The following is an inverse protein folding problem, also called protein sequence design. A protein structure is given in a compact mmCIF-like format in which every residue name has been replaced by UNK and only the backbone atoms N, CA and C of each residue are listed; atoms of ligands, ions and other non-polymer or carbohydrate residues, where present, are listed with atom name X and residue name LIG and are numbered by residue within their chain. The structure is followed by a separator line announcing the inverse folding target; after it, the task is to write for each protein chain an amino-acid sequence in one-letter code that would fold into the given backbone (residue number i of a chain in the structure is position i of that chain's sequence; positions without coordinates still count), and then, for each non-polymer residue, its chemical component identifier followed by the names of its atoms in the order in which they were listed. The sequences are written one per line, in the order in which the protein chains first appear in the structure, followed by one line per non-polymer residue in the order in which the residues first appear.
data_IF_613008154948
#
_entry.id   IF_613008154948
#
_cell.length_a   1.000
_cell.length_b   1.000
_cell.length_c   1.000
_cell.angle_alpha   90.00
_cell.angle_beta   90.00
_cell.angle_gamma   90.00
#
_symmetry.space_group_name_H-M   'P 1'
#
loop_
_entity.id
_entity.type
_entity.pdbx_description
1 polymer ?
#
# COMPACT_ATOMS: atom_id res chain seq x y z
N UNK A 1 -33.15 -32.47 -44.22
CA UNK A 1 -34.56 -32.46 -44.99
C UNK A 1 -34.83 -30.76 -45.18
N UNK A 2 -34.61 -30.21 -46.09
CA UNK A 2 -35.96 -29.83 -47.12
C UNK A 2 -36.60 -28.93 -45.76
N UNK A 3 -36.46 -27.37 -46.51
CA UNK A 3 -36.58 -26.75 -47.75
C UNK A 3 -37.44 -25.08 -47.39
N UNK A 4 -37.11 -24.02 -47.35
CA UNK A 4 -37.32 -23.45 -49.44
C UNK A 4 -38.39 -22.84 -49.17
N UNK A 5 -38.57 -21.72 -49.91
CA UNK A 5 -39.75 -20.43 -50.80
C UNK A 5 -40.20 -19.58 -49.39
N UNK A 6 -39.79 -18.42 -50.01
CA UNK A 6 -41.13 -17.41 -51.18
C UNK A 6 -41.84 -17.23 -50.89
N UNK A 7 -42.56 -15.66 -51.03
CA UNK A 7 -42.33 -14.51 -52.18
C UNK A 7 -42.77 -13.46 -50.87
N UNK A 8 -42.83 -12.06 -52.00
CA UNK A 8 -43.39 -11.66 -53.02
C UNK A 8 -43.31 -9.95 -52.92
N UNK A 9 -43.39 -9.98 -54.68
CA UNK A 9 -43.71 -8.86 -55.44
C UNK A 9 -43.33 -7.36 -55.33
N UNK A 10 -43.08 -6.60 -56.28
CA UNK A 10 -42.57 -5.18 -56.45
C UNK A 10 -44.38 -4.49 -57.00
N UNK A 11 -44.30 -3.41 -57.22
CA UNK A 11 -44.16 -2.83 -59.07
C UNK A 11 -43.43 -1.79 -58.83
N UNK A 12 -42.89 -0.36 -59.91
CA UNK A 12 -42.96 -1.34 -61.55
C UNK A 12 -43.10 0.37 -61.65
N UNK A 13 -42.19 0.60 -63.02
CA UNK A 13 -42.55 1.96 -64.33
C UNK A 13 -41.43 1.95 -64.78
N UNK A 14 -41.46 1.82 -66.21
CA UNK A 14 -40.28 2.16 -67.57
C UNK A 14 -40.14 3.35 -68.06
N UNK A 15 -38.92 4.15 -68.81
CA UNK A 15 -39.12 4.82 -69.45
C UNK A 15 -37.68 4.87 -70.26
N UNK A 16 -37.70 4.51 -71.55
CA UNK A 16 -36.38 4.57 -72.42
C UNK A 16 -35.16 5.14 -72.76
N UNK A 17 -34.57 4.59 -73.41
CA UNK A 17 -33.04 4.57 -73.57
C UNK A 17 -32.71 5.81 -74.90
N UNK A 18 -31.13 6.18 -75.30
CA UNK A 18 -29.76 6.38 -74.88
C UNK A 18 -29.18 7.78 -75.03
N UNK A 19 -28.57 8.32 -74.59
CA UNK A 19 -27.02 8.81 -74.97
C UNK A 19 -25.78 8.59 -73.84
N UNK A 20 -24.35 8.11 -74.67
CA UNK A 20 -23.43 8.19 -73.93
C UNK A 20 -22.71 9.00 -74.95
N UNK A 21 -21.51 9.85 -74.38
CA UNK A 21 -20.31 9.51 -74.02
C UNK A 21 -19.76 10.07 -72.41
N UNK A 22 -18.89 9.82 -72.07
CA UNK A 22 -17.76 10.39 -71.06
C UNK A 22 -17.01 11.21 -71.75
N UNK A 23 -15.70 12.28 -71.29
CA UNK A 23 -15.41 11.97 -69.75
C UNK A 23 -15.42 13.31 -68.71
N UNK A 24 -15.17 13.38 -67.68
CA UNK A 24 -14.82 14.01 -66.40
C UNK A 24 -14.53 13.62 -65.10
N UNK A 25 -12.97 13.89 -65.30
CA UNK A 25 -12.50 13.36 -63.82
C UNK A 25 -12.86 14.29 -62.56
N UNK A 26 -13.22 14.09 -61.67
CA UNK A 26 -13.28 14.89 -60.20
C UNK A 26 -12.77 13.99 -58.83
N UNK A 27 -11.60 14.53 -58.64
CA UNK A 27 -10.79 14.23 -57.67
C UNK A 27 -11.73 14.83 -56.21
N UNK A 28 -12.15 13.96 -55.66
CA UNK A 28 -12.71 14.29 -54.39
C UNK A 28 -12.26 13.80 -53.09
N UNK A 29 -11.16 14.81 -52.90
CA UNK A 29 -10.46 15.26 -51.69
C UNK A 29 -10.33 14.68 -50.64
N UNK A 30 -10.53 13.57 -50.12
CA UNK A 30 -11.24 12.73 -49.33
C UNK A 30 -10.48 13.29 -47.94
N UNK A 31 -11.64 14.13 -47.05
CA UNK A 31 -11.23 14.68 -46.06
C UNK A 31 -11.23 13.72 -44.74
N UNK A 32 -9.72 13.61 -44.05
CA UNK A 32 -9.13 12.47 -43.01
C UNK A 32 -10.47 12.60 -41.94
N UNK A 33 -11.12 11.19 -42.05
CA UNK A 33 -12.44 11.63 -40.58
C UNK A 33 -11.96 11.29 -39.19
N UNK A 34 -10.48 11.69 -38.81
CA UNK A 34 -10.15 11.25 -37.32
C UNK A 34 -8.97 12.39 -37.62
N UNK A 35 -8.38 12.87 -36.27
CA UNK A 35 -7.44 13.50 -35.84
C UNK A 35 -6.23 12.89 -36.38
N UNK A 36 -6.25 11.80 -36.03
CA UNK A 36 -5.06 11.18 -36.22
C UNK A 36 -4.76 10.46 -37.57
N UNK A 37 -5.84 10.42 -38.62
CA UNK A 37 -5.57 10.63 -40.17
C UNK A 37 -4.99 11.34 -40.49
N UNK A 38 -5.43 12.58 -40.27
CA UNK A 38 -5.02 14.10 -40.49
C UNK A 38 -3.38 14.05 -39.72
N UNK A 39 -2.72 13.56 -38.97
CA UNK A 39 -1.12 13.81 -38.81
C UNK A 39 -0.71 12.93 -39.32
N UNK A 40 -1.32 12.06 -39.65
CA UNK A 40 -0.85 10.83 -40.65
C UNK A 40 -0.10 11.48 -41.96
N UNK A 41 -1.01 12.04 -42.78
CA UNK A 41 -1.36 12.34 -44.27
C UNK A 41 -0.23 13.38 -44.32
N UNK A 42 -0.60 14.30 -42.82
CA UNK A 42 0.81 15.52 -42.60
C UNK A 42 2.20 15.12 -42.64
N UNK A 43 2.61 14.06 -42.49
CA UNK A 43 4.39 13.43 -41.82
C UNK A 43 5.11 13.27 -43.08
N UNK A 44 4.76 13.02 -44.19
CA UNK A 44 5.68 12.50 -45.59
C UNK A 44 6.56 13.50 -45.48
N UNK A 45 6.42 14.55 -45.16
CA UNK A 45 8.03 15.17 -45.29
C UNK A 45 8.59 15.69 -43.78
N UNK A 46 9.63 14.46 -43.24
CA UNK A 46 10.06 14.62 -41.76
C UNK A 46 11.79 15.10 -41.72
N UNK A 47 11.87 16.13 -41.93
CA UNK A 47 13.35 16.52 -41.26
C UNK A 47 14.01 15.31 -40.36
N UNK A 48 15.39 15.58 -40.24
CA UNK A 48 16.17 14.55 -39.65
C UNK A 48 16.25 15.17 -38.12
N UNK A 49 15.79 14.05 -37.19
CA UNK A 49 15.96 14.63 -35.62
C UNK A 49 15.01 13.54 -34.51
N UNK A 50 13.24 13.11 -35.17
CA UNK A 50 12.95 12.36 -34.68
C UNK A 50 12.66 10.92 -34.90
N UNK A 51 12.68 9.78 -34.06
CA UNK A 51 12.58 8.77 -34.11
C UNK A 51 11.55 8.65 -34.82
N UNK A 52 11.11 7.87 -36.05
CA UNK A 52 9.77 7.63 -36.13
C UNK A 52 9.04 7.08 -35.29
N UNK A 53 7.32 7.37 -35.75
CA UNK A 53 6.56 6.98 -34.93
C UNK A 53 6.22 5.07 -34.82
N UNK A 54 6.78 4.57 -36.21
CA UNK A 54 6.72 3.24 -36.21
C UNK A 54 7.69 2.70 -35.05
N UNK A 55 8.40 3.32 -34.45
CA UNK A 55 9.90 2.51 -33.43
C UNK A 55 9.11 2.47 -32.10
N UNK A 56 7.98 3.14 -31.82
CA UNK A 56 7.63 3.03 -30.41
C UNK A 56 6.84 1.98 -30.08
N UNK A 57 6.76 1.52 -29.31
CA UNK A 57 5.85 0.03 -28.60
C UNK A 57 4.56 1.47 -28.83
N UNK A 58 3.05 0.44 -29.15
CA UNK A 58 1.59 0.62 -28.72
C UNK A 58 1.69 0.92 -27.51
N UNK A 59 1.14 1.67 -26.61
CA UNK A 59 0.94 1.81 -24.92
C UNK A 59 -0.44 1.04 -24.76
N UNK A 60 -1.37 1.09 -25.78
CA UNK A 60 -2.46 0.14 -25.83
C UNK A 60 -2.16 -1.32 -25.81
N UNK A 61 -1.45 -1.90 -26.73
CA UNK A 61 -1.33 -3.07 -27.17
C UNK A 61 0.18 -3.91 -25.77
N UNK A 62 0.86 -2.79 -25.16
CA UNK A 62 1.69 -3.25 -23.96
C UNK A 62 0.72 -3.30 -22.99
N UNK A 63 -0.68 -2.63 -22.54
CA UNK A 63 -1.63 -2.66 -21.64
C UNK A 63 -2.38 -4.00 -21.88
N UNK A 64 -2.40 -4.94 -22.94
CA UNK A 64 -3.24 -5.90 -22.98
C UNK A 64 -4.27 -6.05 -24.36
N UNK A 65 -4.75 -4.80 -24.72
CA UNK A 65 -5.63 -4.38 -25.89
C UNK A 65 -5.41 -3.18 -26.45
N UNK A 66 -5.15 -3.32 -27.49
CA UNK A 66 -5.48 -1.92 -28.30
C UNK A 66 -6.83 -2.33 -29.43
N UNK A 67 -7.22 -1.05 -29.31
CA UNK A 67 -8.63 -0.92 -30.45
C UNK A 67 -8.22 -0.54 -31.58
N UNK A 68 -7.34 -0.34 -32.00
CA UNK A 68 -6.91 0.37 -33.27
C UNK A 68 -6.69 -1.50 -33.90
N UNK A 69 -6.20 -2.08 -33.18
CA UNK A 69 -5.94 -3.08 -33.94
C UNK A 69 -4.28 -3.37 -34.84
N UNK A 70 -4.46 -3.65 -36.23
CA UNK A 70 -3.82 -3.34 -37.62
C UNK A 70 -3.46 -2.57 -37.78
N UNK A 71 -4.59 -1.07 -37.33
CA UNK A 71 -4.49 0.24 -37.89
C UNK A 71 -3.91 1.06 -36.66
N UNK A 72 -3.73 0.42 -35.97
CA UNK A 72 -2.70 0.92 -35.07
C UNK A 72 -0.86 1.92 -35.23
N UNK A 73 -0.81 3.15 -35.25
CA UNK A 73 0.37 3.48 -36.02
C UNK A 73 1.61 3.32 -35.04
N UNK A 74 1.06 2.67 -34.12
CA UNK A 74 1.99 1.95 -32.97
C UNK A 74 2.60 0.98 -33.01
N UNK A 75 4.17 0.50 -32.99
CA UNK A 75 4.34 -0.58 -32.83
C UNK A 75 3.52 -1.76 -31.97
N UNK A 76 2.86 -2.83 -32.89
CA UNK A 76 2.97 -3.84 -31.53
C UNK A 76 3.53 -5.03 -31.53
N UNK A 77 4.19 -4.70 -30.19
CA UNK A 77 5.41 -5.66 -29.89
C UNK A 77 4.85 -6.60 -29.77
N UNK A 78 5.98 -7.98 -29.83
CA UNK A 78 6.13 -9.70 -29.52
C UNK A 78 5.28 -9.83 -28.13
N UNK A 79 4.66 -10.73 -27.67
CA UNK A 79 4.50 -11.35 -26.69
C UNK A 79 5.44 -11.83 -25.54
N UNK A 80 5.50 -11.35 -24.19
CA UNK A 80 6.35 -12.24 -23.42
C UNK A 80 5.82 -13.48 -22.98
N UNK A 81 5.95 -14.37 -22.83
CA UNK A 81 5.60 -15.80 -22.39
C UNK A 81 5.72 -15.54 -20.88
N UNK A 82 5.63 -14.64 -20.28
CA UNK A 82 5.54 -14.66 -18.65
C UNK A 82 4.44 -13.79 -18.40
N UNK A 83 4.47 -12.70 -19.25
CA UNK A 83 2.92 -11.70 -18.45
C UNK A 83 2.35 -11.78 -19.98
N UNK A 84 2.11 -12.55 -21.06
CA UNK A 84 1.53 -12.71 -21.72
C UNK A 84 1.26 -11.60 -22.58
N UNK A 85 1.54 -9.96 -22.08
CA UNK A 85 1.17 -8.50 -22.87
C UNK A 85 2.63 -8.39 -23.82
N UNK A 86 1.87 -7.80 -24.97
CA UNK A 86 2.22 -7.42 -26.08
C UNK A 86 3.56 -6.32 -26.07
N UNK A 87 4.50 -6.11 -25.17
CA UNK A 87 5.65 -5.59 -24.33
C UNK A 87 7.36 -5.92 -24.86
N UNK A 88 7.20 -7.09 -25.75
CA UNK A 88 8.49 -7.56 -26.35
C UNK A 88 9.17 -6.48 -27.97
N UNK A 89 10.06 -5.45 -27.56
CA UNK A 89 9.93 -4.96 -29.10
C UNK A 89 10.74 -5.96 -30.02
N UNK A 90 10.20 -6.36 -31.41
CA UNK A 90 10.58 -6.94 -32.61
C UNK A 90 12.19 -6.80 -32.85
N UNK A 91 12.62 -5.51 -33.02
CA UNK A 91 14.20 -5.19 -33.45
C UNK A 91 14.90 -4.91 -32.40
N UNK A 92 14.37 -5.08 -30.78
CA UNK A 92 15.05 -4.10 -30.24
C UNK A 92 15.54 -5.30 -28.82
N UNK A 93 16.58 -6.37 -29.34
CA UNK A 93 17.45 -7.16 -28.40
C UNK A 93 17.78 -7.00 -26.70
N UNK A 94 17.91 -5.99 -26.95
CA UNK A 94 18.34 -5.34 -25.23
C UNK A 94 17.22 -5.28 -24.51
N UNK A 95 16.58 -4.34 -25.25
CA UNK A 95 14.68 -4.44 -24.16
C UNK A 95 14.13 -5.32 -24.41
N UNK A 96 13.78 -6.51 -25.08
CA UNK A 96 13.32 -7.56 -25.25
C UNK A 96 14.36 -8.55 -23.90
N UNK A 97 15.66 -7.95 -23.69
CA UNK A 97 16.04 -8.97 -22.47
C UNK A 97 16.01 -8.27 -21.02
N UNK A 98 15.92 -7.09 -21.03
CA UNK A 98 15.30 -6.38 -20.12
C UNK A 98 14.34 -7.03 -19.65
N UNK A 99 13.42 -6.72 -20.48
CA UNK A 99 11.88 -6.95 -19.69
C UNK A 99 11.96 -7.96 -19.50
N UNK A 100 12.15 -9.49 -20.37
CA UNK A 100 12.26 -10.66 -19.85
C UNK A 100 12.66 -11.11 -18.23
N UNK A 101 14.28 -10.56 -17.96
CA UNK A 101 14.93 -10.53 -16.58
C UNK A 101 13.78 -9.31 -15.70
N UNK A 102 13.34 -8.94 -15.69
CA UNK A 102 12.35 -7.92 -15.01
C UNK A 102 11.76 -8.45 -14.96
N UNK A 103 10.62 -8.93 -16.03
CA UNK A 103 9.40 -9.71 -15.84
C UNK A 103 9.35 -10.96 -14.93
N UNK A 104 10.49 -11.92 -15.35
CA UNK A 104 11.17 -13.40 -14.39
C UNK A 104 11.21 -13.10 -13.02
N UNK A 105 12.06 -11.78 -12.92
CA UNK A 105 12.13 -11.42 -11.29
C UNK A 105 10.67 -11.57 -10.52
N UNK A 106 10.02 -10.56 -11.55
CA UNK A 106 8.60 -9.79 -10.62
C UNK A 106 7.49 -11.42 -10.80
N UNK A 107 7.72 -12.22 -11.44
CA UNK A 107 6.60 -13.57 -11.89
C UNK A 107 7.60 -14.35 -10.35
N UNK A 108 8.46 -14.57 -10.24
CA UNK A 108 9.27 -14.94 -9.25
C UNK A 108 8.89 -14.39 -7.81
N UNK A 109 9.13 -13.52 -7.78
CA UNK A 109 8.53 -12.49 -6.29
C UNK A 109 7.01 -12.54 -5.97
N UNK A 110 6.12 -12.77 -6.99
CA UNK A 110 4.54 -12.79 -7.24
C UNK A 110 4.29 -14.53 -6.63
N UNK A 111 5.78 -14.95 -7.06
CA UNK A 111 4.72 -16.93 -6.85
C UNK A 111 5.23 -17.25 -5.12
N UNK A 112 6.48 -16.49 -4.93
CA UNK A 112 7.06 -16.58 -3.63
C UNK A 112 5.76 -15.95 -2.50
N UNK A 113 5.63 -14.88 -3.01
CA UNK A 113 4.42 -14.26 -2.31
C UNK A 113 3.24 -14.80 -1.50
N UNK A 114 2.57 -15.45 -3.04
CA UNK A 114 1.38 -16.22 -3.12
C UNK A 114 1.71 -17.41 -2.51
N UNK A 115 2.88 -18.52 -2.75
CA UNK A 115 2.83 -19.66 -1.93
C UNK A 115 3.28 -18.69 -0.18
N UNK A 116 3.82 -17.99 0.14
CA UNK A 116 3.33 -17.15 1.86
C UNK A 116 2.09 -17.14 2.15
N UNK A 117 1.43 -16.75 1.17
CA UNK A 117 -0.19 -16.37 1.58
C UNK A 117 -0.75 -17.81 2.02
N UNK A 118 -0.92 -18.54 1.09
CA UNK A 118 -1.08 -19.43 1.28
C UNK A 118 -0.91 -20.17 2.33
N UNK A 119 0.26 -20.73 2.43
CA UNK A 119 0.98 -20.82 3.73
C UNK A 119 0.50 -20.69 5.07
N UNK A 120 0.00 -18.99 5.12
CA UNK A 120 -0.65 -18.48 6.31
C UNK A 120 -1.95 -18.89 6.31
N UNK A 121 -3.28 -19.28 5.54
CA UNK A 121 -4.23 -19.41 5.63
C UNK A 121 -5.01 -19.86 6.50
N UNK A 122 -4.44 -20.68 7.52
CA UNK A 122 -4.77 -21.33 8.33
C UNK A 122 -4.02 -20.94 9.86
N UNK A 123 -3.32 -20.00 9.54
CA UNK A 123 -2.90 -19.35 11.04
C UNK A 123 -3.82 -18.91 12.17
N UNK A 124 -3.98 -19.09 13.21
CA UNK A 124 -4.77 -18.92 14.36
C UNK A 124 -4.07 -17.89 14.97
N UNK A 125 -4.94 -16.90 15.69
CA UNK A 125 -4.22 -15.53 16.91
C UNK A 125 -4.36 -16.30 18.21
N UNK A 126 -3.19 -16.51 18.71
CA UNK A 126 -3.44 -16.91 20.39
C UNK A 126 -4.43 -16.02 21.05
N UNK A 127 -4.30 -14.84 20.68
CA UNK A 127 -4.94 -13.97 21.85
C UNK A 127 -6.77 -14.20 21.93
N UNK A 128 -7.61 -13.92 20.39
CA UNK A 128 -8.81 -14.19 20.29
C UNK A 128 -9.29 -15.26 19.47
N UNK A 129 -8.16 -16.43 19.28
CA UNK A 129 -8.43 -17.76 18.81
C UNK A 129 -9.29 -17.98 17.94
N UNK A 130 -9.07 -16.91 16.85
CA UNK A 130 -9.58 -17.16 15.39
C UNK A 130 -8.67 -16.73 14.65
N UNK A 131 -9.24 -17.21 13.01
CA UNK A 131 -7.79 -17.76 11.89
C UNK A 131 -7.62 -16.04 11.82
N UNK A 132 -6.59 -16.17 10.99
CA UNK A 132 -6.65 -14.22 11.01
C UNK A 132 -7.26 -13.74 9.76
N UNK A 133 -7.10 -14.68 8.46
CA UNK A 133 -7.67 -14.34 6.94
C UNK A 133 -9.34 -14.65 7.16
N UNK A 134 -9.45 -14.83 8.44
CA UNK A 134 -11.45 -15.21 8.51
C UNK A 134 -12.15 -14.16 9.12
N UNK A 135 -11.19 -13.37 9.50
CA UNK A 135 -11.50 -12.34 10.10
C UNK A 135 -12.61 -11.50 9.21
N UNK A 136 -13.91 -10.88 9.72
CA UNK A 136 -14.67 -10.08 9.03
C UNK A 136 -14.18 -9.18 8.48
N UNK A 137 -12.97 -8.25 8.61
CA UNK A 137 -12.44 -6.88 8.26
C UNK A 137 -11.19 -6.99 7.64
N UNK A 138 -11.44 -6.76 5.96
CA UNK A 138 -10.02 -6.89 5.63
C UNK A 138 -8.85 -6.45 6.42
N UNK A 139 -8.73 -5.17 6.71
CA UNK A 139 -7.85 -4.60 7.87
C UNK A 139 -7.57 -5.11 8.83
N UNK A 140 -8.34 -6.17 9.17
CA UNK A 140 -7.83 -6.76 10.72
C UNK A 140 -7.23 -7.97 10.25
N UNK A 141 -7.22 -8.98 8.67
CA UNK A 141 -6.47 -9.82 8.10
C UNK A 141 -5.41 -9.39 7.82
N UNK A 142 -4.39 -8.99 9.33
CA UNK A 142 -2.76 -8.97 8.87
C UNK A 142 -2.35 -9.52 10.53
N UNK A 143 -1.26 -9.72 10.08
CA UNK A 143 -0.71 -10.42 11.17
C UNK A 143 0.69 -9.01 12.11
N UNK A 144 0.66 -9.48 12.92
CA UNK A 144 1.73 -9.15 14.05
C UNK A 144 2.56 -9.66 14.55
N UNK A 145 4.05 -9.23 13.75
CA UNK A 145 5.07 -10.40 13.82
C UNK A 145 5.91 -9.80 14.83
N UNK A 146 6.04 -10.67 16.12
CA UNK A 146 7.06 -9.68 17.21
C UNK A 146 8.53 -10.80 16.68
N UNK A 147 9.82 -9.87 16.53
CA UNK A 147 10.70 -10.06 16.41
C UNK A 147 11.62 -11.11 16.62
N UNK A 148 11.45 -11.60 17.93
CA UNK A 148 12.24 -12.26 18.96
C UNK A 148 11.57 -13.82 19.19
N UNK A 149 10.35 -14.18 18.57
CA UNK A 149 9.31 -15.47 18.88
C UNK A 149 8.29 -16.01 17.84
N UNK A 150 8.17 -16.89 17.63
CA UNK A 150 7.12 -17.75 16.61
C UNK A 150 5.46 -17.60 16.91
N UNK A 151 5.08 -16.98 18.14
CA UNK A 151 3.76 -16.67 18.54
C UNK A 151 2.72 -15.77 17.62
N UNK A 152 1.58 -16.34 16.64
CA UNK A 152 1.22 -16.11 16.27
C UNK A 152 0.02 -14.76 16.63
N UNK A 153 -0.19 -14.00 16.35
CA UNK A 153 -0.74 -12.57 16.58
C UNK A 153 -1.38 -11.60 15.53
N UNK A 154 -2.76 -11.98 15.96
CA UNK A 154 -3.58 -10.45 14.87
C UNK A 154 -3.38 -9.36 14.86
N UNK A 155 -3.70 -8.32 14.13
CA UNK A 155 -2.38 -7.44 13.99
C UNK A 155 -3.65 -6.36 15.36
N UNK A 156 -4.40 -6.11 15.21
CA UNK A 156 -5.21 -5.66 16.16
C UNK A 156 -5.03 -5.94 17.53
N UNK A 157 -4.96 -7.58 17.80
CA UNK A 157 -4.77 -8.07 19.38
C UNK A 157 -3.43 -7.76 19.70
N UNK A 158 -2.64 -7.99 19.32
CA UNK A 158 -0.97 -7.32 19.87
C UNK A 158 -0.90 -6.20 19.50
N UNK A 159 -1.77 -5.33 18.66
CA UNK A 159 -1.60 -3.90 19.20
C UNK A 159 -2.19 -3.30 20.97
N UNK A 160 -3.24 -3.87 20.76
CA UNK A 160 -4.04 -3.50 22.30
C UNK A 160 -3.36 -4.00 23.38
N UNK A 161 -2.83 -5.74 23.65
CA UNK A 161 -1.65 -5.75 24.29
C UNK A 161 -0.35 -5.00 24.52
N UNK A 162 0.11 -4.06 23.37
CA UNK A 162 0.77 -2.96 23.91
C UNK A 162 1.01 -1.61 24.15
N UNK A 163 -0.82 -1.55 23.83
CA UNK A 163 -1.88 -0.18 24.33
C UNK A 163 -1.93 -0.49 25.84
N UNK A 164 -1.86 -1.66 26.89
CA UNK A 164 -2.38 -1.72 28.41
C UNK A 164 -1.69 -0.98 28.74
N UNK A 165 -2.30 -0.08 29.22
CA UNK A 165 -1.73 0.89 30.70
C UNK A 165 -1.77 0.35 31.90
N UNK A 166 -2.14 -0.48 32.15
CA UNK A 166 -2.48 -1.65 33.57
C UNK A 166 -1.02 -1.96 33.92
N UNK A 167 -0.47 -2.05 33.27
CA UNK A 167 0.66 -3.16 33.09
C UNK A 167 2.48 -2.44 32.73
N UNK A 168 3.55 -2.73 33.48
CA UNK A 168 4.75 -1.64 33.28
C UNK A 168 5.02 -2.27 31.96
N UNK A 169 5.97 -0.83 31.15
CA UNK A 169 6.79 -1.53 30.07
C UNK A 169 7.08 -2.92 29.84
N UNK A 170 7.91 -3.22 30.56
CA UNK A 170 8.56 -4.54 30.05
C UNK A 170 7.58 -5.47 29.45
N UNK A 171 6.50 -5.52 30.23
CA UNK A 171 5.16 -6.51 30.54
C UNK A 171 4.78 -6.31 29.02
N UNK A 172 4.45 -4.96 28.77
CA UNK A 172 3.70 -4.79 27.59
C UNK A 172 4.62 -4.79 26.26
N UNK A 173 5.51 -4.91 26.52
CA UNK A 173 6.61 -5.21 25.20
C UNK A 173 7.25 -6.38 24.89
N UNK A 174 6.65 -7.18 25.58
CA UNK A 174 6.83 -8.36 25.86
C UNK A 174 5.51 -9.52 25.00
N UNK A 175 6.27 -10.35 24.48
CA UNK A 175 5.41 -11.61 23.99
C UNK A 175 4.65 -12.05 25.08
N UNK A 176 2.93 -12.21 25.08
CA UNK A 176 2.22 -12.78 25.90
C UNK A 176 2.20 -14.05 26.29
N UNK A 177 2.52 -15.04 25.31
CA UNK A 177 2.76 -16.67 25.77
C UNK A 177 4.35 -16.82 26.20
N UNK A 178 5.25 -16.29 25.83
CA UNK A 178 6.68 -16.45 26.26
C UNK A 178 7.42 -15.57 26.87
N UNK A 179 7.02 -14.49 27.35
CA UNK A 179 7.59 -13.33 27.80
C UNK A 179 8.55 -12.79 27.37
N UNK A 180 9.73 -13.44 26.03
CA UNK A 180 10.23 -12.90 24.91
C UNK A 180 10.29 -11.23 24.72
N UNK A 181 11.07 -10.48 25.11
CA UNK A 181 10.78 -8.85 24.60
C UNK A 181 11.28 -8.86 23.44
N UNK A 182 9.87 -8.10 22.64
CA UNK A 182 10.49 -7.30 21.33
C UNK A 182 9.69 -6.06 21.35
N UNK A 183 10.35 -4.93 21.20
CA UNK A 183 10.71 -3.36 20.63
C UNK A 183 9.53 -3.09 20.35
N UNK A 184 9.36 -3.92 18.54
CA UNK A 184 8.69 -3.49 18.26
C UNK A 184 7.37 -4.53 17.40
N UNK A 185 6.41 -4.45 16.54
CA UNK A 185 5.74 -4.84 15.86
C UNK A 185 5.80 -4.83 14.64
N UNK A 186 5.87 -6.06 13.56
CA UNK A 186 5.93 -6.08 12.27
C UNK A 186 4.38 -6.33 12.19
N UNK A 187 3.64 -5.21 10.90
CA UNK A 187 2.57 -5.99 10.25
C UNK A 187 2.83 -6.35 8.75
N UNK A 188 1.93 -7.54 8.72
CA UNK A 188 2.10 -8.29 7.55
C UNK A 188 1.24 -8.96 7.39
N UNK A 189 1.06 -9.47 6.00
CA UNK A 189 -0.23 -9.74 5.15
C UNK A 189 -0.03 -11.48 5.07
N UNK A 190 1.44 -11.77 5.35
CA UNK A 190 1.00 -13.29 5.44
C UNK A 190 2.00 -13.13 6.88
N UNK A 191 2.09 -14.41 7.30
CA UNK A 191 2.75 -15.17 8.56
C UNK A 191 3.77 -15.80 7.93
N UNK A 192 5.17 -15.51 8.71
CA UNK A 192 6.98 -16.13 8.61
C UNK A 192 6.90 -16.86 9.66
N UNK A 193 7.59 -17.97 10.00
CA UNK A 193 7.91 -18.83 10.76
C UNK A 193 9.17 -18.81 10.85
N UNK A 194 10.12 -18.97 9.66
CA UNK A 194 11.47 -18.93 9.73
C UNK A 194 12.20 -17.40 9.78
N UNK A 195 13.35 -17.54 11.09
CA UNK A 195 14.32 -16.54 11.45
C UNK A 195 14.54 -15.90 10.76
N UNK A 196 14.88 -16.50 9.82
CA UNK A 196 15.42 -15.66 8.62
C UNK A 196 14.75 -14.98 7.43
N UNK A 197 13.81 -14.87 7.02
CA UNK A 197 12.87 -14.59 6.75
C UNK A 197 12.19 -13.46 7.12
N UNK A 198 11.91 -13.62 8.26
CA UNK A 198 11.66 -12.93 9.53
C UNK A 198 12.77 -11.42 9.26
N UNK A 199 13.96 -11.52 9.58
CA UNK A 199 14.70 -10.71 9.58
C UNK A 199 14.61 -9.42 8.23
N UNK A 200 15.06 -10.40 7.24
CA UNK A 200 14.61 -9.82 5.86
C UNK A 200 13.34 -8.69 6.24
N UNK A 201 12.12 -9.51 6.24
CA UNK A 201 11.17 -8.69 6.70
C UNK A 201 11.11 -7.00 7.73
N UNK A 202 11.83 -7.49 9.18
CA UNK A 202 12.24 -6.47 9.82
C UNK A 202 12.69 -5.26 9.04
N UNK A 203 13.90 -5.84 8.18
CA UNK A 203 14.66 -4.66 7.19
C UNK A 203 14.21 -4.21 6.44
N UNK A 204 13.50 -4.38 5.64
CA UNK A 204 12.56 -4.31 4.58
C UNK A 204 11.27 -3.36 5.68
N UNK A 205 10.77 -4.06 6.32
CA UNK A 205 10.25 -2.98 7.24
C UNK A 205 10.96 -1.46 8.11
N UNK A 206 11.86 -1.68 8.58
CA UNK A 206 12.59 -0.86 8.85
C UNK A 206 13.05 0.48 8.09
N UNK A 207 13.49 0.07 6.54
CA UNK A 207 14.00 0.15 5.46
C UNK A 207 12.80 1.39 4.84
N UNK A 208 11.48 1.02 4.69
CA UNK A 208 10.42 1.74 4.13
C UNK A 208 9.58 2.47 5.28
N UNK A 209 9.78 2.63 6.85
CA UNK A 209 8.97 3.35 7.57
C UNK A 209 10.18 4.37 8.17
N UNK A 210 11.42 4.25 7.28
CA UNK A 210 12.35 5.03 7.79
C UNK A 210 12.62 5.94 6.31
N UNK A 211 11.76 5.83 5.85
CA UNK A 211 11.55 7.15 4.47
C UNK A 211 10.16 7.48 5.04
N UNK A 212 9.06 7.34 5.66
CA UNK A 212 8.21 8.25 5.94
C UNK A 212 8.48 9.07 7.02
N UNK A 213 7.73 9.80 7.09
CA UNK A 213 7.90 11.44 7.62
C UNK A 213 7.29 10.80 9.32
N UNK A 214 8.11 11.02 10.19
CA UNK A 214 7.30 10.97 11.69
C UNK A 214 5.83 11.77 11.69
N UNK A 215 4.86 11.42 12.28
CA UNK A 215 3.79 11.91 12.44
C UNK A 215 4.06 13.09 13.86
N UNK A 216 4.58 12.70 14.78
CA UNK A 216 4.99 13.23 16.17
C UNK A 216 6.15 14.49 15.97
N UNK A 217 7.02 14.24 15.66
CA UNK A 217 8.39 14.73 14.90
C UNK A 217 7.79 15.87 14.20
N UNK A 218 6.71 16.24 13.20
CA UNK A 218 5.83 17.19 12.16
C UNK A 218 6.91 18.02 11.91
N UNK A 219 8.23 17.91 10.95
CA UNK A 219 9.52 18.74 10.71
C UNK A 219 10.19 19.59 11.84
N UNK A 220 10.37 19.23 12.83
CA UNK A 220 11.14 19.69 13.86
C UNK A 220 9.91 20.57 15.20
N UNK A 221 8.11 20.67 14.55
CA UNK A 221 7.07 21.35 15.29
C UNK A 221 7.02 20.30 16.40
N UNK A 222 6.91 19.54 15.95
CA UNK A 222 6.39 18.56 17.18
C UNK A 222 8.03 17.72 18.04
N UNK A 223 7.47 17.31 19.05
CA UNK A 223 8.38 16.12 19.55
C UNK A 223 7.97 15.07 20.05
N UNK A 224 8.88 14.09 18.79
CA UNK A 224 8.42 12.46 19.14
C UNK A 224 8.96 11.81 19.95
N UNK A 225 7.59 11.24 20.84
CA UNK A 225 7.84 10.59 22.20
C UNK A 225 8.75 9.15 22.23
N UNK A 226 8.76 8.64 21.06
CA UNK A 226 10.72 7.96 20.52
C UNK A 226 11.34 8.36 20.87
N UNK A 227 11.60 9.59 20.60
CA UNK A 227 13.15 9.74 20.61
C UNK A 227 13.80 9.51 19.48
N UNK A 228 15.55 9.12 20.04
CA UNK A 228 16.31 8.70 19.36
C UNK A 228 16.01 7.31 18.69
N UNK A 229 14.67 6.66 19.30
CA UNK A 229 14.14 5.15 18.91
C UNK A 229 13.42 5.33 18.30
N UNK A 230 12.66 6.19 17.55
CA UNK A 230 11.95 6.40 16.29
C UNK A 230 12.20 5.82 15.28
N UNK A 231 11.10 4.52 14.62
CA UNK A 231 11.55 4.01 13.23
C UNK A 231 11.21 4.65 12.32
N UNK A 232 10.41 6.08 12.73
CA UNK A 232 9.88 6.90 11.29
C UNK A 232 10.83 8.31 11.02
N UNK A 233 11.18 8.64 10.07
CA UNK A 233 12.00 9.89 9.35
C UNK A 233 11.89 10.99 10.37
N UNK A 234 12.64 11.48 10.83
CA UNK A 234 12.74 13.08 11.44
C UNK A 234 13.61 13.84 10.44
N UNK A 235 13.13 14.28 9.65
CA UNK A 235 13.39 15.60 9.00
C UNK A 235 12.63 16.57 9.06
N UNK A 236 13.25 17.76 9.21
CA UNK A 236 12.87 19.16 9.29
C UNK A 236 12.54 19.77 8.05
N UNK A 237 12.28 20.77 7.49
CA UNK A 237 11.09 21.03 6.57
C UNK A 237 12.58 21.46 5.30
N UNK A 238 13.68 21.67 5.25
CA UNK A 238 14.77 21.29 4.41
C UNK A 238 15.31 19.83 4.18
N UNK A 239 14.62 19.39 4.66
CA UNK A 239 15.08 17.69 4.29
C UNK A 239 16.29 17.56 5.65
N UNK A 240 16.61 18.38 6.25
CA UNK A 240 17.81 18.08 6.82
C UNK A 240 17.43 16.86 7.98
N UNK A 241 18.33 15.66 8.26
CA UNK A 241 18.00 14.75 8.96
C UNK A 241 17.88 15.13 10.68
N UNK A 242 17.04 14.91 11.14
CA UNK A 242 17.27 15.79 12.87
C UNK A 242 18.15 14.38 13.81
N UNK A 243 19.61 14.97 14.18
CA UNK A 243 20.05 13.87 14.43
C UNK A 243 19.30 13.71 16.47
N UNK A 244 19.28 12.12 16.33
CA UNK A 244 18.90 11.12 17.44
C UNK A 244 19.76 12.12 18.36
N UNK A 245 18.41 12.61 19.73
CA UNK A 245 18.43 13.85 21.05
C UNK A 245 19.99 12.35 21.31
N UNK A 246 21.00 13.21 22.26
CA UNK A 246 21.91 12.41 22.77
C UNK A 246 21.40 12.03 23.99
N UNK A 247 21.82 11.04 25.16
CA UNK A 247 21.00 10.82 25.88
C UNK A 247 21.69 11.77 27.70
N UNK A 248 21.48 12.40 28.15
CA UNK A 248 21.66 13.50 28.85
C UNK A 248 22.41 12.60 29.58
N UNK A 249 23.61 12.54 30.26
CA UNK A 249 24.22 12.21 31.83
C UNK A 249 24.27 13.38 32.75
N UNK A 250 23.29 12.50 33.49
CA UNK A 250 22.74 12.89 34.84
C UNK A 250 24.30 12.52 35.58
N UNK A 251 25.09 13.48 36.32
CA UNK A 251 25.71 13.08 37.68
C UNK A 251 24.85 13.39 38.90
N UNK A 252 24.80 12.40 39.43
CA UNK A 252 24.13 12.70 41.05
C UNK A 252 25.26 13.32 41.92
N UNK A 253 24.84 13.69 43.18
CA UNK A 253 25.84 14.00 44.21
C UNK A 253 26.91 13.13 44.50
N UNK A 254 26.59 11.97 44.19
CA UNK A 254 27.17 10.49 44.59
C UNK A 254 28.46 9.91 43.74
N UNK A 255 28.30 10.46 42.78
CA UNK A 255 29.36 10.20 41.51
C UNK A 255 28.86 9.67 40.70
N UNK A 256 27.28 8.31 40.67
CA UNK A 256 27.01 7.69 40.02
C UNK A 256 26.50 9.06 38.99
N UNK A 257 26.46 7.89 37.67
CA UNK A 257 26.35 8.52 35.97
C UNK A 257 24.84 7.87 35.76
N UNK A 258 24.03 8.48 35.73
CA UNK A 258 23.06 7.88 35.37
C UNK A 258 22.87 8.73 33.84
N UNK A 259 22.35 7.55 32.57
CA UNK A 259 22.09 8.08 31.53
C UNK A 259 20.60 7.59 31.51
N UNK A 260 20.02 9.02 30.73
CA UNK A 260 18.27 9.24 30.44
C UNK A 260 18.61 9.38 29.15
N UNK A 261 18.35 8.19 28.53
CA UNK A 261 17.50 8.62 27.19
C UNK A 261 16.34 8.98 27.43
N UNK A 262 16.11 10.23 27.23
CA UNK A 262 15.29 11.13 26.68
C UNK A 262 13.89 11.28 27.66
N UNK A 263 14.27 11.70 29.05
CA UNK A 263 13.17 11.59 30.10
C UNK A 263 13.13 12.81 29.82
N UNK A 264 11.46 13.16 28.78
CA UNK A 264 11.15 14.74 28.98
C UNK A 264 10.80 14.73 30.06
N UNK A 265 10.55 16.53 30.39
CA UNK A 265 10.67 16.98 31.71
C UNK A 265 8.71 16.70 31.99
N UNK A 266 8.07 16.55 30.71
CA UNK A 266 6.35 16.18 30.47
C UNK A 266 6.24 14.75 30.90
N UNK A 267 7.21 13.37 30.72
CA UNK A 267 6.83 12.37 31.90
C UNK A 267 6.22 12.30 32.92
N UNK A 268 7.82 13.29 33.48
CA UNK A 268 7.61 13.64 35.09
C UNK A 268 6.53 14.37 35.67
N UNK A 269 6.10 15.63 34.77
CA UNK A 269 4.88 15.98 35.54
C UNK A 269 3.63 15.18 35.06
N UNK A 270 3.51 14.68 33.75
CA UNK A 270 2.20 13.69 34.09
C UNK A 270 2.63 12.76 34.78
N UNK A 271 3.77 11.98 35.21
CA UNK A 271 4.00 10.82 36.32
C UNK A 271 3.69 11.62 37.63
N UNK A 272 3.86 12.89 38.12
CA UNK A 272 3.38 13.49 39.19
C UNK A 272 2.27 14.05 39.25
N UNK A 273 1.59 14.09 38.12
CA UNK A 273 0.11 15.25 38.40
C UNK A 273 -0.61 13.44 38.35
N UNK A 274 -0.15 12.88 38.01
CA UNK A 274 -1.03 11.12 38.07
C UNK A 274 -1.09 10.64 39.43
N UNK A 275 0.38 11.29 39.96
CA UNK A 275 0.87 10.88 41.26
C UNK A 275 -0.08 11.82 42.54
N UNK A 276 0.24 13.29 42.26
CA UNK A 276 -0.58 14.03 42.76
C UNK A 276 -2.13 14.87 42.78
N UNK A 277 -2.81 13.13 42.39
CA UNK A 277 -4.28 13.41 42.83
C UNK A 277 -4.36 12.38 44.26
N UNK A 278 -4.57 13.36 45.31
CA UNK A 278 -4.91 12.75 46.44
C UNK A 278 -6.35 12.82 45.97
N UNK A 279 -7.12 11.62 45.96
CA UNK A 279 -8.31 11.58 46.54
C UNK A 279 -9.62 11.99 45.94
N UNK A 280 -9.75 11.35 44.57
CA UNK A 280 -11.11 11.26 44.31
C UNK A 280 -12.12 10.27 44.36
N UNK A 281 -11.70 9.33 45.32
CA UNK A 281 -12.45 8.35 45.71
C UNK A 281 -13.05 8.70 46.93
N UNK A 282 -12.81 9.69 47.31
CA UNK A 282 -13.51 9.68 49.07
C UNK A 282 -14.81 10.78 48.57
N UNK A 283 -14.85 11.95 47.83
CA UNK A 283 -15.98 12.78 47.31
C UNK A 283 -17.43 12.19 46.56
N UNK A 284 -17.04 10.59 46.27
CA UNK A 284 -18.16 10.14 45.56
C UNK A 284 -18.43 9.38 46.60
N UNK A 285 -18.34 9.31 47.81
CA UNK A 285 -18.62 8.40 48.73
C UNK A 285 -19.48 9.11 49.55
N UNK A 286 -19.10 10.69 49.76
CA UNK A 286 -19.83 11.92 50.55
C UNK A 286 -21.03 12.30 49.70
N UNK A 287 -21.33 12.32 48.47
CA UNK A 287 -22.38 12.62 47.29
C UNK A 287 -23.30 11.08 47.72
N UNK A 288 -23.39 10.32 47.51
CA UNK A 288 -23.93 9.13 47.86
C UNK A 288 -24.33 8.95 49.52
N UNK A 289 -23.72 9.24 50.45
CA UNK A 289 -24.35 9.29 51.88
C UNK A 289 -25.39 10.45 51.89
N UNK A 290 -25.28 11.69 51.41
CA UNK A 290 -26.00 13.04 51.22
C UNK A 290 -27.55 12.55 50.63
N UNK A 291 -27.17 11.57 49.74
CA UNK A 291 -28.55 11.23 49.13
C UNK A 291 -29.32 10.05 49.32
N UNK A 292 -28.88 9.57 50.69
CA UNK A 292 -29.53 8.34 51.37
C UNK A 292 -30.35 9.22 52.60
N UNK A 293 -30.02 10.12 53.05
CA UNK A 293 -30.40 10.91 54.01
C UNK A 293 -31.50 12.12 53.61
N UNK A 294 -31.36 12.09 52.96
CA UNK A 294 -32.68 13.13 51.86
C UNK A 294 -33.94 12.12 51.66
N UNK A 295 -33.61 10.94 51.46
CA UNK A 295 -35.13 9.51 50.77
C UNK A 295 -35.83 9.51 52.02
N UNK A 296 -35.77 9.95 53.34
CA UNK A 296 -36.01 9.55 54.63
C UNK A 296 -37.69 10.78 54.15
N UNK A 297 -38.84 9.58 53.44
CA UNK A 297 -40.08 10.27 53.27
C UNK A 297 -40.35 9.49 54.81
N UNK A 298 -41.17 10.79 55.46
CA UNK A 298 -41.84 10.74 56.67
C UNK A 298 -42.88 10.46 56.58
N UNK A 299 -43.38 9.25 57.93
CA UNK A 299 -44.92 8.91 58.34
C UNK A 299 -45.69 10.04 58.06
N UNK A 300 -46.85 9.40 57.48
CA UNK A 300 -47.60 9.65 57.47
C UNK A 300 -48.96 8.88 56.46
#
# INVERSE_FOLDING_TARGET
LCGSSEEQARPGAAGAVPCCPEPGEEEEEAKPHSYLEAICSGLEEAAPGGCPPAQQLCPYAAAGACHFGERCLYLHGQLCEICGLQVLHPFDPEQRKAHEMMCMATFEHDMERAFAIQASQDKVCSICMEVVYEKASASERRFGILSNCTHTYCLSCIRQWRCAKQFENPIIKSCPECRVISEFVIPSVYWVEEQEKKNELIEAFKQGVGKKPCKYFEQGKGTCPFGGKCLYLHAYPDGTRAEPEKPRKQLSSEGTVRFFNSVRLWDFIEDRESRSAPGAEAEVTELGELFMHLSGAEEE
#
